data_IF_528510923850
#
_entry.id   IF_528510923850
#
_cell.length_a   1.000
_cell.length_b   1.000
_cell.length_c   1.000
_cell.angle_alpha   90.00
_cell.angle_beta   90.00
_cell.angle_gamma   90.00
#
_symmetry.space_group_name_H-M   'P 1'
#
loop_
_entity.id
_entity.type
_entity.pdbx_description
1 polymer ?
#
# COMPACT_ATOMS: atom_id res chain seq x y z
N UNK A 1 1.44 -1.07 10.51
CA UNK A 1 1.35 -2.07 9.14
C UNK A 1 2.32 -3.24 9.50
N UNK A 2 1.96 -4.39 9.42
CA UNK A 2 2.34 -5.68 9.72
C UNK A 2 2.95 -6.51 8.62
N UNK A 3 3.99 -7.41 8.60
CA UNK A 3 4.59 -7.40 9.77
C UNK A 3 5.74 -6.23 9.91
N UNK A 4 6.12 -6.15 10.74
CA UNK A 4 7.22 -5.25 11.26
C UNK A 4 8.44 -5.51 10.70
N UNK A 5 8.94 -6.14 9.62
CA UNK A 5 9.81 -6.37 8.68
C UNK A 5 9.79 -5.12 7.19
N UNK A 6 8.44 -4.85 7.53
CA UNK A 6 8.35 -3.44 6.40
C UNK A 6 8.54 -1.88 7.17
N UNK A 7 9.06 -1.29 6.25
CA UNK A 7 9.10 0.08 6.55
C UNK A 7 8.41 0.95 5.72
N UNK A 8 7.57 1.81 5.84
CA UNK A 8 6.64 2.62 5.49
C UNK A 8 7.80 4.30 5.10
N UNK A 9 8.10 4.34 4.31
CA UNK A 9 8.93 5.53 3.76
C UNK A 9 8.19 6.67 3.11
N UNK A 10 7.14 6.66 2.78
CA UNK A 10 6.31 7.65 2.35
C UNK A 10 4.90 7.71 2.72
N UNK A 11 4.16 8.67 3.20
CA UNK A 11 2.66 8.67 2.96
C UNK A 11 2.29 10.39 2.84
N UNK A 12 1.66 10.53 1.46
CA UNK A 12 1.23 11.68 0.87
C UNK A 12 -0.15 11.97 0.49
N UNK A 13 -0.75 12.72 -0.27
CA UNK A 13 -1.60 13.10 -0.99
C UNK A 13 -1.05 12.60 -2.74
N UNK A 14 -1.90 11.94 -3.13
CA UNK A 14 -1.92 11.73 -4.79
C UNK A 14 -1.81 12.85 -5.27
N UNK A 15 -1.22 13.41 -6.20
CA UNK A 15 -0.89 14.16 -7.09
C UNK A 15 -2.20 14.69 -7.96
N UNK A 16 -2.97 13.80 -8.33
CA UNK A 16 -4.07 13.79 -9.50
C UNK A 16 -5.27 13.71 -8.83
N UNK A 17 -5.75 13.26 -7.76
CA UNK A 17 -6.68 12.70 -7.21
C UNK A 17 -6.80 12.86 -5.73
N UNK A 18 -8.00 12.50 -5.06
CA UNK A 18 -8.23 12.73 -3.75
C UNK A 18 -7.78 11.20 -2.98
N UNK A 19 -6.58 10.73 -2.85
CA UNK A 19 -6.09 9.63 -2.46
C UNK A 19 -4.80 9.31 -2.05
N UNK A 20 -4.52 8.99 -1.07
CA UNK A 20 -3.43 8.44 0.22
C UNK A 20 -2.49 8.19 -0.68
N UNK A 21 -1.22 8.02 -1.07
CA UNK A 21 -0.16 7.08 -1.95
C UNK A 21 0.87 6.76 -0.30
N UNK A 22 0.78 6.03 -0.27
CA UNK A 22 1.88 4.67 0.71
C UNK A 22 2.91 4.20 -0.35
N UNK A 23 4.10 4.86 0.33
CA UNK A 23 5.41 4.09 -0.24
C UNK A 23 5.83 2.82 1.41
N UNK A 24 6.42 2.22 0.93
CA UNK A 24 7.23 1.15 1.70
C UNK A 24 8.03 0.14 1.31
N UNK A 25 8.66 -0.94 2.15
CA UNK A 25 10.16 -1.74 1.39
C UNK A 25 10.34 -2.15 2.39
N UNK A 26 10.00 -4.04 2.08
CA UNK A 26 10.35 -5.35 2.83
C UNK A 26 11.93 -5.31 3.58
N UNK A 27 12.20 -4.92 4.27
CA UNK A 27 13.83 -5.23 4.69
C UNK A 27 14.10 -6.58 4.83
N UNK A 28 13.45 -7.65 5.77
CA UNK A 28 13.65 -9.04 6.06
C UNK A 28 14.00 -9.80 5.12
N UNK A 29 14.09 -9.52 4.13
CA UNK A 29 14.16 -10.48 2.49
C UNK A 29 13.68 -11.91 2.56
N UNK A 30 11.68 -11.45 3.32
CA UNK A 30 10.87 -12.51 3.35
C UNK A 30 9.47 -12.20 2.33
N UNK A 31 8.92 -13.13 0.90
CA UNK A 31 8.16 -12.55 1.05
C UNK A 31 6.89 -13.19 2.56
N UNK A 32 6.10 -11.60 1.82
CA UNK A 32 5.15 -10.94 3.27
C UNK A 32 4.06 -10.64 2.27
N UNK A 33 2.94 -11.33 3.10
CA UNK A 33 1.54 -10.43 2.96
C UNK A 33 1.26 -9.10 3.89
N UNK A 34 1.58 -7.92 3.48
CA UNK A 34 1.65 -6.78 3.97
C UNK A 34 -0.24 -6.08 4.22
N UNK A 35 0.27 -5.97 5.23
CA UNK A 35 -1.25 -5.55 6.05
C UNK A 35 -1.19 -3.91 6.58
N UNK A 36 -1.90 -3.52 5.62
CA UNK A 36 -2.27 -1.89 6.13
C UNK A 36 -3.32 -1.48 6.77
N UNK A 37 -3.62 -1.59 7.97
CA UNK A 37 -4.69 -1.27 8.45
C UNK A 37 -4.82 0.46 8.00
N UNK A 38 -6.10 0.95 8.22
CA UNK A 38 -6.78 2.10 7.77
C UNK A 38 -7.43 2.78 8.76
N UNK A 39 -7.38 3.81 8.97
CA UNK A 39 -8.88 5.17 10.22
C UNK A 39 -9.73 5.05 10.02
N UNK A 40 -10.44 4.39 8.59
CA UNK A 40 -11.92 4.30 7.97
C UNK A 40 -11.83 3.44 6.68
N UNK A 41 -13.06 2.23 6.57
CA UNK A 41 -12.82 1.43 4.92
C UNK A 41 -12.37 2.56 4.35
N UNK A 42 -11.77 2.04 3.09
CA UNK A 42 -11.11 2.91 1.92
C UNK A 42 -12.43 2.61 1.49
N UNK A 43 -12.39 2.99 -0.27
CA UNK A 43 -13.44 2.86 -1.34
C UNK A 43 -13.00 1.64 -2.35
N UNK A 44 -11.46 1.78 -2.09
CA UNK A 44 -10.85 1.58 -3.40
C UNK A 44 -9.46 1.13 -3.02
N UNK A 45 -8.36 0.44 -3.61
CA UNK A 45 -6.88 0.20 -2.96
C UNK A 45 -6.25 -0.47 -4.48
N UNK A 46 -5.46 0.33 -4.79
CA UNK A 46 -4.40 -0.04 -5.95
C UNK A 46 -2.79 0.01 -5.56
N UNK A 47 -2.45 -1.17 -6.31
CA UNK A 47 -1.09 -1.33 -6.64
C UNK A 47 -0.60 0.13 -8.02
N UNK A 48 0.43 0.81 -7.34
CA UNK A 48 0.76 2.00 -8.33
C UNK A 48 2.29 1.66 -8.75
N UNK A 49 2.88 1.88 -9.75
CA UNK A 49 4.44 2.23 -10.05
C UNK A 49 4.74 3.67 -9.08
N UNK A 50 6.00 3.41 -8.97
CA UNK A 50 6.81 5.03 -8.42
C UNK A 50 6.41 6.42 -8.90
N UNK A 51 5.45 6.19 -10.01
CA UNK A 51 4.97 7.70 -10.43
C UNK A 51 3.39 7.54 -10.70
N UNK A 52 3.10 6.58 -9.62
CA UNK A 52 1.56 6.85 -9.55
C UNK A 52 0.69 6.06 -10.84
N UNK A 53 1.32 5.21 -11.64
CA UNK A 53 0.46 4.58 -12.58
C UNK A 53 -0.20 3.63 -11.87
N UNK A 54 -1.13 3.08 -12.02
CA UNK A 54 -1.71 1.81 -11.63
C UNK A 54 -1.16 0.76 -12.25
N UNK A 55 -1.43 -0.40 -11.72
CA UNK A 55 -0.75 -1.81 -12.19
C UNK A 55 -2.11 -2.48 -11.98
N UNK A 56 -2.40 -3.03 -10.95
CA UNK A 56 -3.53 -4.19 -10.11
C UNK A 56 -4.29 -3.35 -9.26
N UNK A 57 -5.81 -3.61 -8.95
CA UNK A 57 -6.28 -3.69 -7.94
C UNK A 57 -5.89 -4.48 -6.79
N UNK A 58 -6.13 -4.09 -5.54
CA UNK A 58 -5.56 -4.97 -4.31
C UNK A 58 -7.07 -4.72 -3.42
N UNK A 59 -7.21 -6.71 -2.22
CA UNK A 59 -7.47 -7.02 -1.50
C UNK A 59 -8.21 -5.52 -0.57
N UNK A 60 -9.33 -5.45 -0.69
CA UNK A 60 -9.45 -4.14 0.68
C UNK A 60 -10.77 -5.26 1.46
N UNK A 61 -10.23 -5.42 3.21
CA UNK A 61 -11.00 -6.60 3.80
C UNK A 61 -11.44 -5.46 4.60
N UNK A 62 -12.74 -4.77 5.11
CA UNK A 62 -13.05 -3.77 6.27
C UNK A 62 -11.90 -2.52 5.74
N UNK A 63 -11.33 -2.31 6.99
CA UNK A 63 -10.28 -1.28 6.82
C UNK A 63 -8.85 -1.57 7.07
N UNK A 64 -8.79 -2.48 6.03
CA UNK A 64 -7.18 -3.43 5.85
C UNK A 64 -7.09 -3.40 3.70
N UNK A 65 -5.73 -2.86 3.95
CA UNK A 65 -5.78 -3.51 2.49
C UNK A 65 -4.48 -4.57 2.77
N UNK A 66 -4.55 -5.38 1.69
CA UNK A 66 -3.47 -6.80 1.44
C UNK A 66 -2.81 -6.40 0.40
N UNK A 67 -1.50 -6.55 0.78
CA UNK A 67 -0.56 -6.62 -0.39
C UNK A 67 0.43 -7.54 -0.54
N UNK A 68 0.91 -8.54 -1.65
CA UNK A 68 1.53 -8.71 -1.99
C UNK A 68 2.82 -8.49 -1.91
N UNK A 69 3.81 -9.05 -1.24
CA UNK A 69 5.26 -8.13 -1.27
C UNK A 69 6.65 -9.37 -1.14
N UNK A 70 7.13 -9.24 -1.87
CA UNK A 70 8.17 -9.94 -2.37
C UNK A 70 9.68 -9.17 -1.71
N UNK A 71 10.72 -10.33 -1.08
CA UNK A 71 11.37 -10.10 -0.95
C UNK A 71 12.39 -8.86 -1.27
N UNK A 72 13.08 -7.87 -0.23
CA UNK A 72 13.73 -6.99 -0.82
C UNK A 72 12.48 -5.69 -1.47
N UNK A 73 11.00 -6.42 -1.85
CA UNK A 73 10.28 -5.49 -3.21
C UNK A 73 10.32 -4.16 -2.43
N UNK A 74 9.98 -3.04 -3.52
CA UNK A 74 9.13 -1.60 -2.69
C UNK A 74 8.02 -1.88 -3.07
N UNK A 75 7.19 -1.54 -3.17
CA UNK A 75 5.57 -1.38 -3.11
C UNK A 75 5.19 0.24 -2.87
N UNK A 76 4.41 0.50 -4.24
CA UNK A 76 3.63 1.66 -3.76
C UNK A 76 2.20 1.37 -4.00
N UNK A 77 1.31 1.67 -2.63
CA UNK A 77 0.17 1.47 -2.65
C UNK A 77 -1.25 3.12 -2.82
N UNK A 78 -2.21 3.45 -3.76
CA UNK A 78 -2.65 4.46 -3.73
C UNK A 78 -4.68 4.30 -3.15
N UNK A 79 -4.72 4.94 -2.19
CA UNK A 79 -5.96 4.69 -1.20
C UNK A 79 -6.93 5.37 -1.51
N UNK A 80 -7.84 5.17 -1.95
CA UNK A 80 -9.44 6.29 -2.06
C UNK A 80 -10.17 5.82 -1.08
N UNK A 81 -10.55 6.94 -0.57
CA UNK A 81 -11.93 7.12 0.52
C UNK A 81 -12.82 7.68 0.28
N UNK A 82 -14.10 7.34 0.25
CA UNK A 82 -15.43 7.91 0.61
C UNK A 82 -15.14 9.50 1.52
#
# INVERSE_FOLDING_TARGET
MEPNTVILTALKKAEDADAWILRFYEFGGKAAEVRIALPKPPKAAHEVNLVEREIAPLIVNEQEVIVPTKPYEIKTVKIEFR
#
